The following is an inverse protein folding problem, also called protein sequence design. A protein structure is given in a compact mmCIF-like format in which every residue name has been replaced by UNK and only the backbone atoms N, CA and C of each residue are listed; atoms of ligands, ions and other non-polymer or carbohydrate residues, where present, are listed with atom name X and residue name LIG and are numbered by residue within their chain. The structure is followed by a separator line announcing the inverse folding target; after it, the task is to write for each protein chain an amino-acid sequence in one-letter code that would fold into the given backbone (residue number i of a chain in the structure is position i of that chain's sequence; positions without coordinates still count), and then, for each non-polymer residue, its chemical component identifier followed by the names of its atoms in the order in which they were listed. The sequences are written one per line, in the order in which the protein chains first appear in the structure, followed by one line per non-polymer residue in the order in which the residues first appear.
data_IF_111124684385
#
_entry.id   IF_111124684385
#
_cell.length_a   1.000
_cell.length_b   1.000
_cell.length_c   1.000
_cell.angle_alpha   90.00
_cell.angle_beta   90.00
_cell.angle_gamma   90.00
#
_symmetry.space_group_name_H-M   'P 1'
#
loop_
_entity.id
_entity.type
_entity.pdbx_description
1 polymer ?
#
# COMPACT_ATOMS: atom_id res chain seq x y z
N UNK A 1 -11.81 14.55 36.00
CA UNK A 1 -11.04 13.93 35.45
C UNK A 1 -10.82 14.18 33.47
N UNK A 2 -12.32 14.73 32.93
CA UNK A 2 -12.26 14.51 31.58
C UNK A 2 -11.91 16.00 30.95
N UNK A 3 -12.33 17.02 31.97
CA UNK A 3 -11.61 18.47 31.35
C UNK A 3 -10.13 18.62 31.30
N UNK A 4 -9.19 18.08 31.42
CA UNK A 4 -7.93 17.95 31.62
C UNK A 4 -7.43 17.45 29.89
N UNK A 5 -8.12 16.60 29.48
CA UNK A 5 -8.04 16.06 28.46
C UNK A 5 -8.48 17.44 27.20
N UNK A 6 -9.18 18.00 27.39
CA UNK A 6 -9.75 19.24 26.24
C UNK A 6 -8.96 20.57 26.91
N UNK A 7 -8.20 20.76 27.39
CA UNK A 7 -6.95 22.05 27.96
C UNK A 7 -5.95 21.44 26.51
N UNK A 8 -5.57 20.11 26.68
CA UNK A 8 -4.41 19.73 25.72
C UNK A 8 -4.42 19.53 24.22
N UNK A 9 -5.59 19.34 24.16
CA UNK A 9 -6.20 19.39 22.52
C UNK A 9 -6.54 21.14 22.40
N UNK A 10 -7.00 21.77 22.88
CA UNK A 10 -6.68 23.30 22.47
C UNK A 10 -5.35 23.95 22.29
N UNK A 11 -4.26 23.49 23.44
CA UNK A 11 -2.81 23.70 23.29
C UNK A 11 -2.47 23.02 21.65
N UNK A 12 -2.50 22.28 21.18
CA UNK A 12 -2.35 21.21 20.04
C UNK A 12 -2.69 22.13 18.79
N UNK A 13 -4.10 22.47 18.95
CA UNK A 13 -4.83 23.51 17.47
C UNK A 13 -4.05 24.46 17.26
N UNK A 14 -2.66 25.06 18.03
CA UNK A 14 -2.34 26.37 17.74
C UNK A 14 -0.92 26.50 17.28
N UNK A 15 0.14 25.05 17.44
CA UNK A 15 1.42 25.17 17.20
C UNK A 15 1.55 25.00 15.73
N UNK A 16 2.51 26.06 14.75
CA UNK A 16 2.53 26.02 13.55
C UNK A 16 3.33 24.80 13.35
N UNK A 17 2.71 23.82 12.54
CA UNK A 17 3.45 22.55 11.96
C UNK A 17 4.74 23.23 10.95
N UNK A 18 6.07 22.50 11.57
CA UNK A 18 7.32 22.74 10.80
C UNK A 18 7.29 22.57 9.41
N UNK A 19 7.56 23.20 8.50
CA UNK A 19 8.20 23.01 7.01
C UNK A 19 8.01 21.08 6.89
N UNK A 20 7.04 20.90 5.84
CA UNK A 20 7.11 19.57 5.91
C UNK A 20 7.89 18.98 4.55
N UNK A 21 7.85 17.91 3.89
CA UNK A 21 8.28 16.97 3.18
C UNK A 21 8.14 18.02 1.48
N UNK A 22 6.91 18.61 1.48
CA UNK A 22 7.35 20.39 0.49
C UNK A 22 8.26 21.01 0.12
N UNK A 23 9.20 21.68 1.11
CA UNK A 23 10.05 22.22 1.24
C UNK A 23 11.61 21.26 1.04
N UNK A 24 11.54 19.92 1.67
CA UNK A 24 12.91 19.07 1.83
C UNK A 24 13.28 18.79 0.00
N UNK A 25 14.17 18.54 -0.03
CA UNK A 25 14.64 18.66 -1.51
C UNK A 25 15.08 17.13 -1.63
N UNK A 26 14.16 16.86 -2.68
CA UNK A 26 14.42 15.22 -2.68
C UNK A 26 15.34 14.54 -3.43
N UNK A 27 16.43 13.88 -2.72
CA UNK A 27 17.41 13.67 -2.31
C UNK A 27 17.14 11.74 -3.22
N UNK A 28 18.12 11.48 -4.42
CA UNK A 28 18.03 10.32 -4.42
C UNK A 28 17.51 9.03 -3.21
N UNK A 29 19.01 8.87 -2.09
CA UNK A 29 18.24 8.01 -1.46
C UNK A 29 16.98 8.31 -0.53
N UNK A 30 16.43 9.22 -0.33
CA UNK A 30 15.01 9.28 -0.48
C UNK A 30 13.92 8.66 -0.92
N UNK A 31 14.14 9.24 -2.32
CA UNK A 31 13.42 8.65 -3.04
C UNK A 31 13.45 7.12 -3.41
N UNK A 32 14.65 6.44 -3.32
CA UNK A 32 15.20 5.49 -3.41
C UNK A 32 14.50 4.33 -2.46
N UNK A 33 14.75 4.72 -1.33
CA UNK A 33 13.72 3.93 0.27
C UNK A 33 12.25 3.95 0.04
N UNK A 34 11.55 5.09 -0.85
CA UNK A 34 9.87 5.38 -0.64
C UNK A 34 9.75 3.76 -1.89
N UNK A 35 10.66 4.33 -3.07
CA UNK A 35 10.33 3.52 -4.05
C UNK A 35 10.42 2.23 -3.78
N UNK A 36 11.96 1.70 -2.95
CA UNK A 36 11.53 0.27 -2.30
C UNK A 36 10.57 -0.62 -1.49
N UNK A 37 10.02 0.37 -0.64
CA UNK A 37 8.70 0.06 0.17
C UNK A 37 7.53 0.50 -1.11
N UNK A 38 7.49 1.18 -1.70
CA UNK A 38 6.47 0.93 -2.73
C UNK A 38 6.57 -0.52 -3.55
N UNK A 39 8.08 -0.74 -3.84
CA UNK A 39 7.90 -1.68 -5.27
C UNK A 39 7.50 -3.45 -3.95
N UNK A 40 8.23 -3.05 -2.61
CA UNK A 40 7.50 -4.35 -1.79
C UNK A 40 6.44 -4.31 -1.60
N UNK A 41 5.14 -2.93 -1.28
CA UNK A 41 3.98 -3.56 -1.24
C UNK A 41 3.35 -4.34 -2.77
N UNK A 42 4.03 -3.71 -4.09
CA UNK A 42 3.65 -4.25 -5.12
C UNK A 42 3.84 -5.81 -5.24
N UNK A 43 5.10 -5.96 -4.48
CA UNK A 43 5.55 -7.78 -4.77
C UNK A 43 3.99 -8.41 -3.28
N UNK A 44 4.02 -7.90 -2.22
CA UNK A 44 3.32 -8.71 -1.61
C UNK A 44 1.80 -8.95 -1.57
N UNK A 45 1.83 -7.89 -2.89
CA UNK A 45 0.29 -8.27 -3.61
C UNK A 45 0.16 -8.81 -4.63
N UNK A 46 1.33 -8.86 -5.89
CA UNK A 46 1.81 -9.70 -6.71
C UNK A 46 1.81 -10.83 -6.21
N UNK A 47 2.12 -11.57 -4.79
CA UNK A 47 2.36 -12.99 -4.41
C UNK A 47 1.24 -13.55 -3.53
N UNK A 48 0.22 -13.08 -3.08
CA UNK A 48 -1.29 -12.89 -2.83
C UNK A 48 -1.97 -13.74 -4.30
N UNK A 49 -1.66 -12.93 -5.23
CA UNK A 49 -2.54 -12.82 -6.60
C UNK A 49 -1.85 -14.50 -6.86
N UNK A 50 -0.61 -14.40 -7.15
CA UNK A 50 0.35 -15.92 -7.59
C UNK A 50 -0.45 -17.41 -7.08
N UNK A 51 -0.64 -16.96 -5.52
CA UNK A 51 -0.91 -18.42 -4.69
C UNK A 51 -1.92 -18.44 -4.95
N UNK A 52 -3.05 -17.67 -5.03
CA UNK A 52 -5.21 -17.60 -5.53
C UNK A 52 -4.70 -18.19 -6.92
N UNK A 53 -3.56 -18.14 -7.76
CA UNK A 53 -3.65 -18.70 -8.99
C UNK A 53 -3.47 -20.33 -8.75
N UNK A 54 -2.27 -20.50 -8.33
CA UNK A 54 -2.04 -22.24 -8.13
C UNK A 54 -2.53 -22.49 -7.27
N UNK A 55 -3.86 -22.37 -6.41
CA UNK A 55 -4.64 -23.39 -5.45
C UNK A 55 -5.88 -23.39 -6.45
N UNK A 56 -6.44 -22.38 -7.14
CA UNK A 56 -7.40 -22.33 -8.41
C UNK A 56 -6.74 -23.41 -9.15
N UNK A 57 -5.74 -23.47 -9.79
CA UNK A 57 -5.28 -24.31 -10.99
C UNK A 57 -4.95 -25.74 -10.16
N UNK A 58 -5.11 -25.89 -9.03
CA UNK A 58 -5.47 -27.07 -8.08
C UNK A 58 -6.62 -27.35 -8.00
N UNK A 59 -7.45 -26.59 -7.31
CA UNK A 59 -9.01 -26.78 -7.37
C UNK A 59 -9.83 -27.32 -8.71
N UNK A 60 -9.31 -27.41 -9.68
CA UNK A 60 -10.29 -27.87 -10.87
C UNK A 60 -10.48 -26.98 -11.44
N UNK A 61 -11.48 -27.04 -13.32
CA UNK A 61 -11.45 -26.21 -14.22
C UNK A 61 -12.19 -24.83 -14.00
N UNK A 62 -13.61 -24.85 -13.37
CA UNK A 62 -14.14 -24.25 -12.99
C UNK A 62 -13.67 -23.01 -12.49
N UNK A 63 -12.68 -23.58 -11.32
CA UNK A 63 -12.13 -22.23 -10.43
C UNK A 63 -10.72 -21.67 -11.10
N UNK A 64 -10.26 -23.01 -12.26
CA UNK A 64 -9.29 -22.09 -13.25
C UNK A 64 -10.01 -21.04 -13.62
N UNK A 65 -11.36 -21.48 -14.48
CA UNK A 65 -11.63 -20.13 -15.61
C UNK A 65 -12.10 -18.71 -14.90
N UNK A 66 -12.58 -18.98 -13.57
CA UNK A 66 -12.64 -17.69 -13.36
C UNK A 66 -11.23 -16.71 -12.91
N UNK A 67 -10.04 -17.69 -12.50
CA UNK A 67 -9.32 -16.70 -12.13
C UNK A 67 -8.50 -16.32 -13.82
N UNK A 68 -8.20 -17.31 -14.63
CA UNK A 68 -7.88 -17.00 -15.74
C UNK A 68 -8.60 -15.45 -16.49
N UNK A 69 -9.69 -15.63 -16.41
CA UNK A 69 -10.09 -14.53 -16.54
C UNK A 69 -9.84 -13.26 -15.82
N UNK A 70 -9.52 -13.25 -14.41
CA UNK A 70 -8.90 -12.29 -13.79
C UNK A 70 -8.04 -12.04 -14.12
N UNK A 71 -6.94 -12.93 -14.01
CA UNK A 71 -5.30 -13.14 -14.96
C UNK A 71 -5.42 -11.57 -16.39
N UNK A 72 -6.21 -12.23 -17.06
CA UNK A 72 -6.32 -11.48 -18.62
C UNK A 72 -6.43 -9.85 -18.15
N UNK A 73 -7.45 -9.77 -16.96
CA UNK A 73 -7.63 -8.01 -16.87
C UNK A 73 -6.20 -7.37 -16.94
N UNK A 74 -6.53 -5.93 -17.17
CA UNK A 74 -5.49 -4.84 -16.93
C UNK A 74 -4.59 -5.04 -15.34
N UNK A 75 -5.09 -5.49 -14.36
CA UNK A 75 -4.31 -5.99 -12.99
C UNK A 75 -3.71 -7.18 -12.91
N UNK A 76 -4.40 -8.58 -13.77
CA UNK A 76 -3.40 -9.71 -13.98
C UNK A 76 -2.21 -9.33 -15.07
N UNK A 77 -2.29 -8.49 -16.07
CA UNK A 77 -1.18 -8.32 -16.77
C UNK A 77 -0.14 -7.24 -16.26
N UNK A 78 -0.36 -6.64 -14.90
CA UNK A 78 0.33 -5.61 -14.48
C UNK A 78 1.38 -6.53 -13.29
N UNK A 79 1.26 -7.42 -13.13
CA UNK A 79 1.99 -8.27 -12.15
C UNK A 79 2.45 -8.66 -12.99
#
# INVERSE_FOLDING_TARGET
MAEANNASQRLQDRRPLSPHLQIYKMMFTMVMSGLHRITGMCLYAGVLLLAWYFIAAASGRHAFETVNWVYSSFLGRLV
#
